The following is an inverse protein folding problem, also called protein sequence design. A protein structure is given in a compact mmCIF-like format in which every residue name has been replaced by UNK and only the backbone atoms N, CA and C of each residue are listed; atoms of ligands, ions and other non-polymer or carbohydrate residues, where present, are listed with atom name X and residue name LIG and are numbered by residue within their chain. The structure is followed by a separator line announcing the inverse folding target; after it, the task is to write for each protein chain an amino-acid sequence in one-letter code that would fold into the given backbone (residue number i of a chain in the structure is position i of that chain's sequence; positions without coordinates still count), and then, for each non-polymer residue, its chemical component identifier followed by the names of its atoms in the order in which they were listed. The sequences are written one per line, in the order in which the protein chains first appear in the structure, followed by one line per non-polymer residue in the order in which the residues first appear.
data_IF_079190125771
#
_entry.id   IF_079190125771
#
_cell.length_a   1.000
_cell.length_b   1.000
_cell.length_c   1.000
_cell.angle_alpha   90.00
_cell.angle_beta   90.00
_cell.angle_gamma   90.00
#
_symmetry.space_group_name_H-M   'P 1'
#
loop_
_entity.id
_entity.type
_entity.pdbx_description
1 polymer ?
#
# COMPACT_ATOMS: atom_id res chain seq x y z
N UNK A 1 -12.54 -36.48 27.80
CA UNK A 1 -11.86 -35.81 28.42
C UNK A 1 -10.37 -34.58 27.81
N UNK A 2 -9.60 -34.85 27.05
CA UNK A 2 -8.88 -34.25 26.58
C UNK A 2 -9.83 -32.89 26.22
N UNK A 3 -10.98 -32.22 26.00
CA UNK A 3 -11.82 -31.40 25.31
C UNK A 3 -12.28 -30.34 26.66
N UNK A 4 -12.13 -31.25 28.10
CA UNK A 4 -12.41 -30.50 28.96
C UNK A 4 -11.14 -30.11 29.54
N UNK A 5 -10.24 -30.32 29.15
CA UNK A 5 -8.69 -30.11 30.17
C UNK A 5 -8.47 -28.36 29.11
N UNK A 6 -8.45 -28.92 27.62
CA UNK A 6 -8.17 -27.40 27.14
C UNK A 6 -9.30 -26.48 27.17
N UNK A 7 -10.53 -26.97 27.54
CA UNK A 7 -11.49 -25.80 28.16
C UNK A 7 -10.83 -24.94 29.25
N UNK A 8 -10.16 -26.12 30.80
CA UNK A 8 -10.32 -25.52 31.93
C UNK A 8 -8.98 -24.58 32.01
N UNK A 9 -8.09 -24.80 30.69
CA UNK A 9 -7.00 -24.09 30.39
C UNK A 9 -7.31 -22.49 29.68
N UNK A 10 -8.04 -22.67 28.96
CA UNK A 10 -8.53 -21.32 28.55
C UNK A 10 -9.37 -20.54 29.27
N UNK A 11 -10.23 -20.68 30.10
CA UNK A 11 -10.81 -20.37 31.54
C UNK A 11 -9.90 -20.01 32.17
N UNK A 12 -8.72 -20.87 32.91
CA UNK A 12 -7.81 -20.41 34.00
C UNK A 12 -7.08 -19.18 33.23
N UNK A 13 -6.76 -19.08 31.39
CA UNK A 13 -6.44 -18.03 30.87
C UNK A 13 -6.81 -16.92 30.49
N UNK A 14 -8.08 -17.30 31.01
CA UNK A 14 -9.20 -15.81 30.60
C UNK A 14 -9.55 -15.11 31.90
N UNK A 15 -9.33 -15.84 32.72
CA UNK A 15 -9.71 -15.41 34.70
C UNK A 15 -8.49 -15.05 34.94
N UNK A 16 -7.03 -15.39 34.48
CA UNK A 16 -5.87 -14.31 35.43
C UNK A 16 -5.71 -13.03 34.43
N UNK A 17 -6.27 -13.46 33.31
CA UNK A 17 -6.24 -11.74 32.41
C UNK A 17 -7.54 -10.99 32.97
N UNK A 18 -8.50 -11.42 33.57
CA UNK A 18 -9.62 -10.70 34.29
C UNK A 18 -9.14 -10.49 35.95
N UNK A 19 -8.40 -11.01 36.40
CA UNK A 19 -7.71 -10.81 37.96
C UNK A 19 -6.61 -9.77 37.84
N UNK A 20 -5.94 -9.59 36.60
CA UNK A 20 -4.63 -8.42 36.38
C UNK A 20 -5.37 -7.30 36.06
N UNK A 21 -6.53 -7.42 35.44
CA UNK A 21 -7.57 -6.40 35.09
C UNK A 21 -8.06 -5.79 36.39
N UNK A 22 -8.92 -6.46 37.09
CA UNK A 22 -9.02 -6.36 38.71
C UNK A 22 -8.26 -6.14 40.21
N UNK A 23 -6.89 -6.17 39.73
CA UNK A 23 -5.85 -5.62 40.27
C UNK A 23 -5.44 -3.80 40.17
N UNK A 24 -5.87 -3.67 38.93
CA UNK A 24 -5.47 -2.06 38.68
C UNK A 24 -6.57 -0.98 39.64
N UNK A 25 -7.79 -1.90 39.60
CA UNK A 25 -8.58 -0.66 39.57
C UNK A 25 -9.13 -0.42 41.33
N UNK A 26 -8.32 -1.25 42.13
CA UNK A 26 -8.57 -1.11 43.59
C UNK A 26 -6.77 -0.21 44.42
N UNK A 27 -6.22 0.23 44.16
CA UNK A 27 -5.30 1.53 44.93
C UNK A 27 -5.65 2.65 44.43
N UNK A 28 -6.02 3.38 45.25
CA UNK A 28 -6.74 4.79 45.40
C UNK A 28 -6.75 5.12 46.66
N UNK A 29 -5.33 5.55 47.81
CA UNK A 29 -4.82 6.15 48.39
C UNK A 29 -4.05 6.15 48.61
N UNK A 30 -3.14 7.67 48.21
CA UNK A 30 -1.57 7.76 48.44
C UNK A 30 -1.28 9.05 48.05
N UNK A 31 -1.30 10.33 48.12
CA UNK A 31 -0.77 11.31 47.65
C UNK A 31 0.93 11.64 47.56
N UNK A 32 1.21 11.34 46.21
CA UNK A 32 3.08 11.23 46.13
C UNK A 32 3.24 11.18 44.69
N UNK A 33 3.65 12.60 44.49
CA UNK A 33 4.50 13.33 42.83
C UNK A 33 5.32 12.35 42.53
N UNK A 34 5.01 11.56 41.31
CA UNK A 34 6.34 11.35 40.67
C UNK A 34 5.34 11.43 39.04
N UNK A 35 6.24 11.34 37.79
CA UNK A 35 5.35 11.88 36.49
C UNK A 35 5.01 10.24 35.83
N UNK A 36 3.56 9.70 36.21
CA UNK A 36 3.58 8.35 35.97
C UNK A 36 3.57 8.48 34.44
N UNK A 37 4.32 7.32 33.84
CA UNK A 37 4.21 6.88 32.46
C UNK A 37 2.38 6.87 32.14
N UNK A 38 1.56 8.04 30.98
CA UNK A 38 0.56 8.47 31.17
C UNK A 38 0.29 7.13 30.77
N UNK A 39 -1.23 6.17 31.37
CA UNK A 39 -1.21 4.67 30.51
C UNK A 39 -1.50 4.96 28.73
N UNK A 40 -0.83 4.18 28.39
CA UNK A 40 -1.33 4.10 26.81
C UNK A 40 -2.22 3.48 26.34
N UNK A 41 -3.25 4.64 25.27
CA UNK A 41 -4.67 3.90 25.02
C UNK A 41 -4.98 2.45 24.82
N UNK A 42 -6.31 1.66 25.66
CA UNK A 42 -6.41 0.66 25.52
C UNK A 42 -5.81 -0.39 23.85
N UNK A 43 -6.38 0.30 23.03
CA UNK A 43 -5.69 0.01 21.55
C UNK A 43 -4.79 -0.08 21.84
N UNK A 44 -3.86 0.83 22.02
CA UNK A 44 -2.29 0.70 21.48
C UNK A 44 -2.01 -0.09 22.82
N UNK A 45 -2.47 -0.46 23.92
CA UNK A 45 -1.83 -1.60 24.62
C UNK A 45 -2.28 -3.04 23.95
N UNK A 46 -3.70 -2.98 23.46
CA UNK A 46 -4.37 -4.68 22.72
C UNK A 46 -2.96 -4.63 21.24
N UNK A 47 -2.45 -3.79 20.48
CA UNK A 47 -1.77 -3.65 19.41
C UNK A 47 -0.27 -4.20 20.02
N UNK A 48 0.48 -3.53 21.55
CA UNK A 48 1.54 -3.98 22.20
C UNK A 48 1.40 -5.65 22.50
N UNK A 49 0.21 -5.71 22.62
CA UNK A 49 0.08 -7.46 22.67
C UNK A 49 0.11 -8.16 20.95
N UNK A 50 -0.04 -8.03 20.39
CA UNK A 50 -0.25 -8.26 19.05
C UNK A 50 1.58 -8.40 18.67
N UNK A 51 2.10 -6.94 18.49
CA UNK A 51 3.36 -7.07 18.57
C UNK A 51 4.46 -7.78 19.53
N UNK A 52 4.04 -8.62 20.82
CA UNK A 52 4.84 -9.33 21.69
C UNK A 52 4.33 -10.44 21.30
N UNK A 53 3.09 -11.13 20.94
CA UNK A 53 2.82 -12.45 20.31
C UNK A 53 2.98 -12.84 19.57
N UNK A 54 1.57 -12.95 18.33
CA UNK A 54 2.26 -13.36 16.85
C UNK A 54 3.46 -12.69 16.17
N UNK A 55 3.62 -11.41 16.04
CA UNK A 55 4.94 -11.00 15.76
C UNK A 55 6.09 -11.05 15.94
N UNK A 56 6.18 -11.59 17.77
CA UNK A 56 7.50 -12.01 18.20
C UNK A 56 7.51 -13.72 17.32
N UNK A 57 6.66 -14.24 17.38
CA UNK A 57 6.46 -15.44 17.10
C UNK A 57 7.42 -15.48 15.41
N UNK A 58 6.46 -14.59 14.88
CA UNK A 58 6.84 -14.39 13.29
C UNK A 58 8.60 -14.17 13.06
N UNK A 59 8.49 -13.10 13.90
CA UNK A 59 10.28 -13.22 13.68
C UNK A 59 11.21 -13.98 13.66
N UNK A 60 10.61 -14.67 15.02
CA UNK A 60 11.82 -15.68 15.81
C UNK A 60 11.79 -17.09 14.95
N UNK A 61 10.52 -17.31 14.39
CA UNK A 61 10.84 -18.55 13.20
C UNK A 61 11.65 -17.80 12.28
N UNK A 62 11.52 -16.41 11.52
CA UNK A 62 12.18 -16.01 10.49
C UNK A 62 13.42 -15.91 10.23
N UNK A 63 13.57 -15.85 11.82
CA UNK A 63 15.01 -15.90 12.45
C UNK A 63 15.92 -17.59 12.37
N UNK A 64 14.79 -18.23 12.37
CA UNK A 64 15.46 -19.84 12.37
C UNK A 64 15.37 -19.68 10.62
N UNK A 65 14.95 -19.30 9.82
CA UNK A 65 14.74 -19.72 8.42
C UNK A 65 16.07 -19.16 7.95
N UNK A 66 16.34 -17.60 8.39
CA UNK A 66 17.40 -17.04 7.80
C UNK A 66 17.20 -16.54 6.42
N UNK A 67 18.73 -16.24 5.80
CA UNK A 67 18.77 -15.61 4.53
C UNK A 67 17.72 -14.55 4.49
N UNK A 68 16.95 -14.80 2.98
CA UNK A 68 16.22 -13.15 2.79
C UNK A 68 14.83 -12.98 3.27
N UNK A 69 14.26 -14.09 3.90
CA UNK A 69 12.93 -14.66 5.22
C UNK A 69 13.15 -14.05 6.16
N UNK A 70 14.59 -13.53 7.28
CA UNK A 70 14.92 -13.37 8.13
C UNK A 70 14.77 -11.48 7.98
N UNK A 71 15.22 -10.82 6.76
CA UNK A 71 15.83 -9.69 6.21
C UNK A 71 14.36 -9.00 5.79
N UNK A 72 13.36 -9.75 5.35
CA UNK A 72 11.86 -9.35 4.95
C UNK A 72 10.83 -9.23 6.55
N UNK A 73 11.09 -10.08 7.13
CA UNK A 73 10.53 -9.86 8.58
C UNK A 73 10.94 -8.45 9.52
N UNK A 74 12.53 -8.11 9.13
CA UNK A 74 13.07 -7.19 9.65
C UNK A 74 12.25 -5.81 9.34
N UNK A 75 12.09 -5.76 8.12
CA UNK A 75 11.01 -5.09 7.42
C UNK A 75 9.83 -4.97 7.52
N UNK A 76 9.02 -6.17 7.89
CA UNK A 76 8.11 -6.07 8.71
C UNK A 76 7.32 -5.39 9.32
N UNK A 77 8.50 -5.68 10.55
CA UNK A 77 8.41 -5.57 12.28
C UNK A 77 8.70 -3.65 11.87
N UNK A 78 9.13 -3.08 11.17
CA UNK A 78 9.68 -1.83 11.05
C UNK A 78 8.06 -1.15 10.49
N UNK A 79 7.44 -1.83 9.78
CA UNK A 79 6.49 -1.28 9.54
C UNK A 79 5.24 -1.19 10.48
N UNK A 80 5.21 -2.69 10.77
CA UNK A 80 4.37 -2.50 12.25
C UNK A 80 4.55 -1.34 13.67
N UNK A 81 6.06 -1.22 14.16
CA UNK A 81 6.46 0.03 14.42
C UNK A 81 5.95 1.21 14.32
N UNK A 82 6.45 1.02 13.08
CA UNK A 82 5.43 2.50 12.59
C UNK A 82 3.71 3.13 12.54
N UNK A 83 3.05 1.66 12.00
CA UNK A 83 1.75 1.27 12.96
C UNK A 83 1.75 1.90 14.52
N UNK A 84 2.18 1.74 14.97
CA UNK A 84 2.15 1.65 16.37
C UNK A 84 2.12 3.22 16.93
N UNK A 85 3.17 3.59 16.00
CA UNK A 85 3.60 5.02 16.32
C UNK A 85 2.40 5.89 16.39
N UNK A 86 1.75 5.62 14.97
CA UNK A 86 -0.05 5.77 14.33
C UNK A 86 -0.06 5.95 15.43
N UNK A 87 -0.96 4.52 15.82
CA UNK A 87 -1.74 4.44 16.43
C UNK A 87 -1.45 5.32 18.17
N UNK A 88 -0.20 5.28 18.53
CA UNK A 88 0.35 5.97 19.54
C UNK A 88 -0.42 7.58 19.42
N UNK A 89 -0.44 8.23 18.22
CA UNK A 89 -0.43 9.40 18.12
C UNK A 89 -2.70 9.96 17.78
N UNK A 90 -2.63 8.92 17.13
CA UNK A 90 -3.99 8.61 16.63
C UNK A 90 -5.26 8.84 18.63
N UNK A 91 -3.98 8.20 19.89
CA UNK A 91 -5.03 8.16 20.68
C UNK A 91 -4.74 9.39 21.05
N UNK A 92 -4.15 10.37 21.05
CA UNK A 92 -3.90 11.56 21.77
C UNK A 92 -4.26 12.63 20.77
N UNK A 93 -4.10 12.70 19.57
CA UNK A 93 -4.69 13.77 18.48
C UNK A 93 -5.96 13.60 17.78
N UNK A 94 -6.58 14.61 17.59
CA UNK A 94 -7.62 14.81 16.74
C UNK A 94 -6.73 14.68 15.01
N UNK A 95 -7.87 14.10 14.31
CA UNK A 95 -7.47 13.86 12.67
C UNK A 95 -7.31 15.02 12.26
N UNK A 96 -6.20 14.96 11.15
CA UNK A 96 -6.11 16.04 10.80
C UNK A 96 -6.75 16.14 9.24
N UNK A 97 -6.94 17.35 8.48
CA UNK A 97 -7.40 17.10 7.09
C UNK A 97 -6.54 16.50 6.32
N UNK A 98 -7.25 15.63 5.52
CA UNK A 98 -6.99 14.86 4.37
C UNK A 98 -5.47 14.52 3.66
N UNK A 99 -5.06 15.93 3.24
CA UNK A 99 -4.08 16.81 2.88
C UNK A 99 -2.76 16.61 3.37
N UNK A 100 -2.66 16.57 4.91
CA UNK A 100 -1.64 16.31 6.46
C UNK A 100 -1.86 15.32 6.33
N UNK A 101 -2.90 14.20 6.49
CA UNK A 101 -3.40 12.83 6.69
C UNK A 101 -2.19 12.07 5.91
N UNK A 102 -2.16 12.17 4.54
CA UNK A 102 -1.30 11.82 3.59
C UNK A 102 0.40 11.49 4.07
N UNK A 103 0.90 12.95 4.73
CA UNK A 103 1.92 12.98 5.59
C UNK A 103 2.91 12.19 6.49
N UNK A 104 1.25 12.23 7.45
CA UNK A 104 1.39 11.46 8.04
C UNK A 104 1.76 9.92 8.11
N UNK A 105 1.13 9.61 7.07
CA UNK A 105 1.01 8.04 6.59
C UNK A 105 2.19 7.72 5.30
N UNK A 106 2.69 9.08 5.30
CA UNK A 106 4.02 8.74 4.26
C UNK A 106 5.16 7.58 4.85
N UNK A 107 5.37 7.59 5.99
CA UNK A 107 6.43 6.57 6.69
C UNK A 107 6.10 5.04 6.40
N UNK A 108 4.77 4.99 6.88
CA UNK A 108 4.39 3.71 6.37
C UNK A 108 4.16 3.31 5.42
N UNK A 109 3.76 4.14 4.56
CA UNK A 109 3.62 3.92 2.72
C UNK A 109 4.64 3.57 1.95
N UNK A 110 5.89 4.34 2.61
CA UNK A 110 7.27 4.18 2.55
C UNK A 110 7.65 2.76 2.54
N UNK A 111 7.45 2.23 4.20
CA UNK A 111 7.65 1.18 4.19
C UNK A 111 7.45 -0.09 3.47
N UNK A 112 5.98 -0.15 3.35
CA UNK A 112 5.43 -0.81 2.61
C UNK A 112 5.63 -0.99 1.38
N UNK A 113 6.65 0.15 0.41
CA UNK A 113 6.83 -0.11 -0.63
C UNK A 113 8.28 -0.57 -0.69
N UNK A 114 9.27 -0.25 0.60
CA UNK A 114 10.93 -1.18 0.81
C UNK A 114 10.37 -2.78 1.06
N UNK A 115 8.85 -3.03 1.69
CA UNK A 115 8.65 -4.79 1.51
C UNK A 115 8.96 -5.12 0.36
N UNK A 116 7.88 -4.57 -0.90
CA UNK A 116 7.23 -4.81 -1.93
C UNK A 116 8.48 -5.07 -2.66
N UNK A 117 9.47 -3.83 -2.75
CA UNK A 117 11.13 -4.09 -3.89
C UNK A 117 11.75 -4.76 -3.06
N UNK A 118 11.67 -4.89 -1.98
CA UNK A 118 12.60 -6.08 -1.68
C UNK A 118 11.91 -7.83 -2.11
N UNK A 119 11.31 -7.85 -2.44
CA UNK A 119 10.53 -9.02 -3.20
C UNK A 119 10.92 -9.21 -4.79
N UNK A 120 10.86 -8.16 -5.55
CA UNK A 120 10.94 -7.29 -6.68
C UNK A 120 12.29 -7.83 -7.14
N UNK A 121 13.30 -7.68 -6.07
CA UNK A 121 14.47 -6.93 -5.88
C UNK A 121 15.02 -8.62 -6.03
N UNK A 122 14.33 -9.66 -5.21
CA UNK A 122 15.29 -10.93 -5.02
C UNK A 122 14.30 -12.23 -5.47
N UNK A 123 13.91 -12.34 -7.02
CA UNK A 123 13.07 -12.78 -7.76
C UNK A 123 13.71 -14.32 -7.82
N UNK A 124 15.25 -14.65 -7.86
CA UNK A 124 15.81 -15.64 -7.45
C UNK A 124 15.90 -16.60 -6.68
N UNK A 125 15.43 -15.86 -5.48
CA UNK A 125 15.66 -16.12 -3.88
C UNK A 125 15.12 -18.11 -3.80
N UNK A 126 15.65 -18.78 -3.63
CA UNK A 126 15.14 -19.98 -3.39
C UNK A 126 13.77 -19.80 -2.27
N UNK A 127 13.34 -18.83 -1.85
CA UNK A 127 12.57 -18.84 -0.61
C UNK A 127 11.15 -17.33 -1.15
N UNK A 128 11.19 -17.45 -2.69
CA UNK A 128 10.45 -16.50 -2.92
C UNK A 128 8.76 -16.70 -3.05
N UNK A 129 8.30 -18.05 -2.46
CA UNK A 129 6.67 -18.24 -2.17
C UNK A 129 6.58 -17.27 -0.65
N UNK A 130 8.08 -17.32 0.19
CA UNK A 130 7.89 -16.41 1.34
C UNK A 130 7.73 -15.24 1.01
N UNK A 131 8.87 -14.63 0.14
CA UNK A 131 8.71 -12.91 0.14
C UNK A 131 7.52 -12.39 -0.64
N UNK A 132 6.83 -13.47 -1.62
CA UNK A 132 5.73 -13.11 -1.91
C UNK A 132 4.45 -13.12 -1.25
N UNK A 133 4.10 -13.87 -0.32
CA UNK A 133 3.00 -14.28 0.87
C UNK A 133 4.14 -12.79 1.82
N UNK A 134 4.40 -12.09 1.88
CA UNK A 134 5.01 -10.64 2.60
C UNK A 134 4.57 -9.93 1.65
N UNK A 135 5.33 -9.84 0.35
CA UNK A 135 4.98 -8.63 -0.60
C UNK A 135 3.91 -8.15 -1.24
N UNK A 136 2.45 -9.11 -1.22
CA UNK A 136 1.63 -9.20 -1.65
C UNK A 136 0.37 -8.86 -0.67
N UNK A 137 0.52 -9.27 0.79
CA UNK A 137 -0.06 -8.83 1.82
C UNK A 137 0.28 -7.78 2.66
N UNK A 138 1.59 -6.91 2.82
CA UNK A 138 2.35 -6.05 2.93
C UNK A 138 1.05 -4.59 3.14
N UNK A 139 0.15 -4.84 2.28
CA UNK A 139 -0.79 -3.61 2.49
C UNK A 139 -1.22 -3.50 3.02
N UNK A 140 -1.61 -4.46 4.02
CA UNK A 140 -2.87 -4.92 4.85
C UNK A 140 -2.60 -3.56 6.06
N UNK A 141 -1.08 -2.89 6.54
CA UNK A 141 -0.55 -2.21 7.17
C UNK A 141 -1.20 -0.58 6.72
N UNK A 142 -1.77 -0.45 5.53
CA UNK A 142 -2.47 0.83 4.57
C UNK A 142 -3.80 0.79 5.70
N UNK A 143 -3.89 -0.35 6.45
CA UNK A 143 -5.75 -0.21 6.72
C UNK A 143 -6.15 0.86 7.83
N UNK A 144 -5.18 1.51 8.55
CA UNK A 144 -5.27 2.93 8.98
C UNK A 144 -5.89 4.12 8.31
N UNK A 145 -5.54 3.94 6.46
CA UNK A 145 -6.31 5.14 6.12
C UNK A 145 -7.62 4.29 5.12
N UNK A 146 -8.13 3.52 5.32
CA UNK A 146 -9.30 2.72 5.26
C UNK A 146 -10.64 3.05 6.14
N UNK A 147 -11.73 3.64 5.55
CA UNK A 147 -13.43 3.50 6.20
C UNK A 147 -13.69 3.22 5.09
N UNK A 148 -15.04 3.05 5.46
CA UNK A 148 -15.48 2.34 6.65
C UNK A 148 -15.48 1.12 6.66
N UNK A 149 -14.19 0.47 6.24
CA UNK A 149 -14.39 -1.03 5.87
C UNK A 149 -12.63 -1.77 5.82
N UNK A 150 -12.16 -1.27 7.50
CA UNK A 150 -10.71 -1.87 7.24
C UNK A 150 -10.45 -3.18 7.66
N UNK A 151 -11.65 -3.84 8.53
CA UNK A 151 -11.95 -5.09 8.37
C UNK A 151 -11.36 -5.78 7.64
N UNK A 152 -12.71 -6.00 6.38
CA UNK A 152 -12.27 -6.75 4.89
C UNK A 152 -11.48 -5.93 4.23
N UNK A 153 -10.98 -4.98 4.66
CA UNK A 153 -9.83 -4.78 3.42
C UNK A 153 -8.57 -5.67 4.33
N UNK A 154 -8.44 -6.02 5.38
CA UNK A 154 -7.17 -6.73 5.77
C UNK A 154 -7.23 -8.12 5.54
N UNK A 155 -8.73 -8.42 5.80
CA UNK A 155 -8.83 -9.49 5.00
C UNK A 155 -8.66 -9.86 3.79
N UNK A 156 -8.69 -9.60 2.57
CA UNK A 156 -8.07 -9.68 1.29
C UNK A 156 -6.89 -9.47 1.31
N UNK A 157 -5.95 -8.59 1.75
CA UNK A 157 -4.82 -9.24 1.68
C UNK A 157 -4.65 -10.02 2.63
N UNK A 158 -5.25 -10.75 3.58
CA UNK A 158 -4.69 -11.62 4.36
C UNK A 158 -4.64 -13.30 3.24
N UNK A 159 -6.00 -13.13 2.53
CA UNK A 159 -6.10 -13.94 1.82
C UNK A 159 -5.49 -13.59 0.12
N UNK A 160 -4.30 -12.56 0.22
CA UNK A 160 -3.33 -12.80 -0.76
C UNK A 160 -2.18 -13.55 -0.29
N UNK A 161 -1.93 -13.48 0.91
CA UNK A 161 -0.99 -14.08 1.71
C UNK A 161 -1.23 -15.62 1.62
N UNK A 162 -2.41 -16.40 1.91
CA UNK A 162 -2.90 -17.69 1.86
C UNK A 162 -2.55 -18.53 0.54
N UNK A 163 -2.79 -17.79 -0.85
CA UNK A 163 -2.37 -17.87 -1.95
C UNK A 163 -0.65 -18.65 -2.05
N UNK A 164 0.32 -17.57 -1.68
CA UNK A 164 1.47 -18.19 -1.52
C UNK A 164 1.81 -18.90 -0.11
N UNK A 165 1.57 -18.82 1.30
CA UNK A 165 1.66 -19.63 2.40
C UNK A 165 1.29 -20.74 1.93
N UNK A 166 -0.06 -21.45 1.01
CA UNK A 166 -0.22 -22.47 0.74
C UNK A 166 0.46 -23.19 -0.04
N UNK A 167 1.56 -22.97 -0.86
CA UNK A 167 2.35 -23.19 -2.08
C UNK A 167 3.97 -23.45 -0.92
N UNK A 168 3.99 -22.34 -0.03
CA UNK A 168 5.21 -22.69 1.26
C UNK A 168 4.64 -24.28 1.49
N UNK A 169 3.30 -24.25 2.64
CA UNK A 169 2.82 -25.27 2.75
C UNK A 169 3.13 -26.94 1.95
N UNK A 170 2.81 -26.88 0.72
CA UNK A 170 2.84 -27.54 0.02
C UNK A 170 4.12 -28.63 0.00
N UNK A 171 5.23 -26.86 -0.23
CA UNK A 171 6.60 -27.53 -0.26
C UNK A 171 7.35 -28.27 0.91
N UNK A 172 7.30 -27.42 2.13
CA UNK A 172 7.40 -27.79 3.09
C UNK A 172 7.06 -28.70 4.65
N UNK A 173 5.54 -29.05 4.45
CA UNK A 173 5.16 -29.77 5.10
C UNK A 173 5.75 -31.09 5.29
N UNK A 174 5.94 -31.74 4.73
CA UNK A 174 6.86 -33.35 5.12
C UNK A 174 8.56 -33.39 5.28
N UNK A 175 8.93 -32.24 4.59
CA UNK A 175 10.29 -31.11 5.03
C UNK A 175 10.71 -30.78 5.93
N UNK A 176 10.12 -29.69 6.33
CA UNK A 176 10.86 -28.33 7.26
C UNK A 176 9.64 -28.00 8.34
N UNK A 177 9.62 -28.38 9.40
CA UNK A 177 8.42 -28.27 10.29
C UNK A 177 8.56 -26.27 10.36
N UNK A 178 9.82 -26.00 10.43
CA UNK A 178 9.31 -24.27 10.66
C UNK A 178 8.83 -23.72 9.37
N UNK A 179 9.02 -24.21 8.38
CA UNK A 179 8.28 -23.38 7.58
C UNK A 179 6.68 -23.11 7.87
N UNK A 180 6.24 -25.20 8.07
CA UNK A 180 4.66 -24.96 8.36
C UNK A 180 4.60 -23.88 9.69
N UNK A 181 5.43 -23.34 10.62
CA UNK A 181 5.31 -23.24 11.69
C UNK A 181 5.20 -21.17 11.48
N UNK A 182 6.30 -20.71 10.45
CA UNK A 182 6.55 -19.77 9.94
C UNK A 182 4.97 -19.35 9.43
N UNK A 183 4.10 -20.33 8.14
CA UNK A 183 3.50 -19.80 7.80
C UNK A 183 2.01 -19.50 8.80
N UNK A 184 1.83 -20.33 10.04
CA UNK A 184 0.74 -20.03 10.80
C UNK A 184 1.10 -18.99 11.76
N UNK A 185 2.43 -18.64 12.26
CA UNK A 185 2.99 -17.08 12.68
C UNK A 185 2.24 -16.42 11.82
N UNK A 186 2.62 -15.90 10.63
CA UNK A 186 2.50 -14.70 9.59
C UNK A 186 1.06 -14.47 9.44
N UNK A 187 0.26 -15.99 9.26
CA UNK A 187 -1.03 -15.42 8.72
C UNK A 187 -2.11 -14.96 10.08
N UNK A 188 -1.32 -15.44 11.48
CA UNK A 188 -2.17 -15.07 12.80
C UNK A 188 -1.31 -13.61 13.00
N UNK A 189 -0.61 -12.81 12.23
CA UNK A 189 -0.56 -10.98 12.40
C UNK A 189 -1.74 -10.67 11.73
N UNK A 190 -2.35 -10.90 10.79
CA UNK A 190 -3.59 -10.26 10.09
C UNK A 190 -4.90 -10.77 10.59
N UNK A 191 -4.52 -11.87 11.00
CA UNK A 191 -6.02 -12.50 12.05
C UNK A 191 -6.14 -12.13 13.26
N UNK A 192 -5.19 -11.26 14.22
CA UNK A 192 -5.37 -10.81 15.51
C UNK A 192 -5.66 -9.29 14.60
N UNK A 193 -4.97 -8.65 13.72
CA UNK A 193 -5.38 -7.65 13.18
C UNK A 193 -6.39 -7.65 13.13
N UNK A 194 -7.00 -8.24 12.42
CA UNK A 194 -8.63 -8.08 11.50
C UNK A 194 -9.21 -8.59 12.88
N UNK A 195 -9.20 -9.15 14.24
CA UNK A 195 -9.52 -8.86 15.50
C UNK A 195 -9.72 -7.67 16.41
N UNK A 196 -8.66 -7.37 16.28
CA UNK A 196 -7.81 -6.12 16.92
C UNK A 196 -8.83 -4.73 16.00
N UNK A 197 -8.57 -4.13 14.89
CA UNK A 197 -9.74 -3.89 14.24
C UNK A 197 -11.02 -3.69 14.19
N UNK A 198 -11.66 -5.31 14.50
CA UNK A 198 -13.38 -5.05 15.00
C UNK A 198 -13.36 -4.81 16.41
N UNK A 199 -12.24 -5.04 17.39
CA UNK A 199 -12.75 -4.42 18.51
C UNK A 199 -12.29 -2.79 18.63
N UNK A 200 -11.77 -2.43 18.54
CA UNK A 200 -11.17 -0.70 18.43
C UNK A 200 -11.33 0.67 17.42
N UNK A 201 -11.62 -0.32 15.89
CA UNK A 201 -11.50 0.63 14.81
C UNK A 201 -12.30 -0.18 14.27
N UNK A 202 -13.70 -0.47 13.99
CA UNK A 202 -14.64 -0.82 13.29
C UNK A 202 -15.08 -0.09 12.39
N UNK A 203 -14.96 1.04 11.76
CA UNK A 203 -14.90 2.00 10.66
C UNK A 203 -14.44 2.52 10.34
N UNK A 204 -12.74 2.34 10.83
CA UNK A 204 -11.83 3.20 10.57
C UNK A 204 -11.06 3.40 11.74
N UNK A 205 -9.51 4.16 11.62
CA UNK A 205 -8.71 4.24 12.57
C UNK A 205 -9.51 5.20 12.93
N UNK A 206 -9.76 5.22 14.84
CA UNK A 206 -10.48 5.91 16.02
C UNK A 206 -9.60 6.75 16.66
N UNK A 207 -9.79 7.99 16.12
CA UNK A 207 -8.95 9.38 16.33
C UNK A 207 -9.10 9.83 18.12
N UNK A 208 -8.56 10.79 19.05
CA UNK A 208 -9.26 11.12 19.88
C UNK A 208 -9.77 12.38 19.47
N UNK A 209 -10.89 12.52 20.51
CA UNK A 209 -12.25 13.69 20.15
C UNK A 209 -11.12 14.56 20.79
N UNK A 210 -10.05 14.86 21.49
CA UNK A 210 -9.46 15.79 22.22
C UNK A 210 -8.20 16.24 21.86
N UNK A 211 -7.62 17.25 22.17
CA UNK A 211 -5.65 16.84 22.23
C UNK A 211 -6.01 17.91 20.48
N UNK A 212 -4.18 18.15 20.52
CA UNK A 212 -4.10 18.94 19.10
C UNK A 212 -4.25 17.97 18.11
N UNK A 213 -4.39 18.48 16.55
CA UNK A 213 -4.59 18.16 15.21
C UNK A 213 -3.26 17.46 15.73
N UNK A 214 -3.93 16.34 14.73
CA UNK A 214 -2.22 15.42 14.15
C UNK A 214 -1.00 16.65 13.19
N UNK A 215 0.06 16.14 13.67
CA UNK A 215 1.03 17.16 12.80
C UNK A 215 1.84 16.20 11.82
N UNK A 216 3.13 15.60 12.57
CA UNK A 216 3.90 14.46 12.73
C UNK A 216 3.92 13.23 13.35
N UNK A 217 4.42 12.15 13.11
CA UNK A 217 5.02 10.85 13.97
C UNK A 217 6.66 11.17 14.49
N UNK A 218 5.87 11.54 15.90
CA UNK A 218 7.36 11.92 16.67
C UNK A 218 7.46 10.93 17.68
N UNK A 219 9.14 10.07 17.67
CA UNK A 219 9.52 9.26 18.49
C UNK A 219 9.99 7.76 17.79
N UNK A 220 10.80 8.55 17.19
CA UNK A 220 11.74 7.29 16.88
C UNK A 220 13.00 7.33 16.83
N UNK A 221 14.22 6.79 17.22
CA UNK A 221 15.61 7.51 17.39
C UNK A 221 16.29 7.70 15.86
N UNK A 222 15.84 8.85 15.58
CA UNK A 222 16.93 9.84 14.19
C UNK A 222 18.63 9.03 14.96
N UNK A 223 18.80 8.41 13.60
CA UNK A 223 20.59 8.52 13.71
C UNK A 223 20.86 9.76 13.88
N UNK A 224 22.49 10.01 13.97
CA UNK A 224 22.98 11.46 14.12
C UNK A 224 22.85 12.08 13.44
N UNK A 225 22.02 13.27 13.92
CA UNK A 225 21.69 14.69 12.80
C UNK A 225 23.21 15.19 12.71
N UNK A 226 23.28 15.08 11.34
CA UNK A 226 24.35 16.00 10.93
C UNK A 226 24.43 17.24 11.05
N UNK A 227 24.86 18.29 11.87
CA UNK A 227 24.75 20.08 11.73
C UNK A 227 24.45 20.34 10.77
N UNK A 228 23.56 21.76 10.90
CA UNK A 228 23.53 23.15 10.14
C UNK A 228 24.97 23.44 9.11
N UNK A 229 25.34 23.02 8.01
CA UNK A 229 26.24 23.24 7.39
C UNK A 229 25.58 24.82 6.51
N UNK A 230 26.85 25.92 6.24
CA UNK A 230 26.30 26.68 5.79
C UNK A 230 25.95 26.82 4.20
N UNK A 231 25.27 28.15 3.65
CA UNK A 231 24.68 27.97 2.60
C UNK A 231 25.56 27.62 1.50
N UNK A 232 25.79 27.29 0.17
CA UNK A 232 26.64 27.13 -0.62
C UNK A 232 26.62 28.73 -1.69
N UNK A 233 28.16 29.16 -1.96
CA UNK A 233 28.36 30.63 -2.74
C UNK A 233 27.54 30.53 -4.03
N UNK A 234 27.11 31.86 -4.44
CA UNK A 234 26.66 32.09 -5.70
C UNK A 234 27.85 31.86 -6.87
N UNK A 235 27.11 31.39 -7.98
CA UNK A 235 28.15 31.07 -9.00
C UNK A 235 28.83 31.81 -9.65
N UNK A 236 30.19 31.95 -10.21
CA UNK A 236 31.11 33.18 -10.87
C UNK A 236 30.94 32.94 -12.18
N UNK A 237 31.39 34.15 -12.72
CA UNK A 237 31.23 34.31 -14.17
C UNK A 237 31.50 33.53 -14.77
N UNK A 238 30.94 33.24 -15.76
CA UNK A 238 31.36 32.16 -16.90
C UNK A 238 33.07 33.27 -18.08
N UNK A 239 33.86 31.89 -18.30
CA UNK A 239 35.17 32.54 -18.91
C UNK A 239 34.96 32.56 -20.50
N UNK A 240 35.76 33.18 -21.31
CA UNK A 240 35.37 33.75 -22.60
C UNK A 240 35.82 32.36 -23.73
N UNK A 241 35.41 32.66 -24.70
CA UNK A 241 35.84 31.63 -25.68
C UNK A 241 36.81 31.21 -26.56
N UNK A 242 37.73 29.94 -26.77
CA UNK A 242 38.64 29.94 -27.66
C UNK A 242 38.35 28.75 -28.54
N UNK A 243 38.68 28.60 -29.96
CA UNK A 243 37.93 28.09 -31.36
C UNK A 243 39.30 26.57 -31.56
N UNK A 244 38.14 26.03 -32.43
CA UNK A 244 38.84 24.96 -33.40
C UNK A 244 39.71 24.12 -33.04
N UNK A 245 39.47 22.48 -33.45
CA UNK A 245 38.98 22.43 -34.93
C UNK A 245 38.39 20.74 -35.19
N UNK A 246 37.28 20.81 -36.09
CA UNK A 246 37.18 19.38 -36.64
C UNK A 246 37.55 17.62 -36.38
N UNK A 247 35.92 17.42 -36.92
CA UNK A 247 35.84 15.50 -36.66
C UNK A 247 34.26 15.57 -36.34
N UNK A 248 33.24 15.25 -37.43
CA UNK A 248 32.15 15.12 -37.94
C UNK A 248 31.35 13.59 -36.99
N UNK A 249 30.16 13.11 -36.68
CA UNK A 249 29.00 13.92 -37.15
C UNK A 249 27.85 13.26 -36.71
N UNK A 250 27.21 13.84 -35.81
CA UNK A 250 25.97 13.66 -34.85
C UNK A 250 25.42 14.47 -34.34
N UNK A 251 25.95 15.89 -33.97
CA UNK A 251 25.65 16.85 -33.60
C UNK A 251 25.06 17.97 -34.73
N UNK A 252 25.02 17.59 -35.98
CA UNK A 252 24.17 18.39 -37.17
C UNK A 252 22.43 17.62 -37.10
N UNK A 253 22.44 15.91 -37.00
CA UNK A 253 21.20 15.95 -37.28
C UNK A 253 20.52 16.45 -36.02
N UNK A 254 20.93 16.58 -34.98
CA UNK A 254 20.09 17.49 -33.71
C UNK A 254 19.60 18.53 -33.72
N UNK A 255 20.53 19.34 -33.85
CA UNK A 255 20.17 20.77 -34.26
C UNK A 255 19.67 21.34 -36.05
N UNK A 256 19.41 20.63 -36.43
CA UNK A 256 18.48 20.01 -37.95
C UNK A 256 17.35 19.96 -37.45
N UNK A 257 16.91 18.87 -36.56
CA UNK A 257 16.08 18.80 -36.00
C UNK A 257 15.54 19.56 -35.02
N UNK A 258 16.25 20.19 -34.63
CA UNK A 258 15.34 21.47 -33.88
C UNK A 258 15.37 22.85 -34.66
N UNK A 259 15.72 22.69 -35.07
CA UNK A 259 15.58 24.18 -36.42
C UNK A 259 14.85 23.87 -36.81
N UNK A 260 13.92 22.56 -37.48
CA UNK A 260 13.31 22.22 -38.09
C UNK A 260 11.34 22.58 -37.41
N UNK A 261 11.67 22.41 -36.18
CA UNK A 261 10.80 22.22 -35.12
C UNK A 261 10.07 24.24 -34.94
N UNK A 262 11.32 25.10 -35.08
CA UNK A 262 11.03 26.34 -34.74
C UNK A 262 10.92 27.14 -35.42
N UNK A 263 9.82 26.59 -37.04
CA UNK A 263 9.21 26.95 -38.00
C UNK A 263 7.64 27.60 -37.88
N UNK A 264 7.10 27.60 -37.25
CA UNK A 264 6.17 27.96 -36.37
C UNK A 264 4.98 27.91 -37.42
N UNK A 265 3.82 28.49 -37.87
CA UNK A 265 2.35 28.32 -38.30
C UNK A 265 2.85 27.35 -39.82
N UNK A 266 4.27 27.53 -40.28
CA UNK A 266 4.05 26.78 -41.64
C UNK A 266 3.69 25.18 -41.38
N UNK A 267 4.48 24.59 -40.51
CA UNK A 267 4.10 23.12 -40.23
C UNK A 267 2.88 22.50 -40.80
N UNK A 268 1.92 23.01 -40.62
CA UNK A 268 0.40 22.65 -41.10
C UNK A 268 -0.04 22.18 -42.30
N UNK A 269 1.34 22.26 -43.40
CA UNK A 269 1.02 21.95 -44.75
C UNK A 269 1.78 20.80 -44.88
N UNK A 270 2.75 20.36 -44.37
CA UNK A 270 3.81 18.84 -44.05
C UNK A 270 2.67 17.96 -43.07
N UNK A 271 1.29 17.89 -42.37
CA UNK A 271 1.22 17.10 -41.55
C UNK A 271 -0.51 16.36 -42.70
N UNK A 272 0.13 14.88 -42.93
CA UNK A 272 -0.95 14.56 -43.46
C UNK A 272 -2.67 14.96 -43.55
N UNK A 273 -3.37 15.72 -44.21
CA UNK A 273 -4.81 15.80 -44.51
C UNK A 273 -5.63 14.80 -44.01
N UNK A 274 -6.12 15.06 -42.68
CA UNK A 274 -7.16 13.94 -41.86
C UNK A 274 -8.43 13.81 -42.74
N UNK A 275 -8.67 13.27 -43.78
CA UNK A 275 -9.81 13.45 -44.12
C UNK A 275 -11.44 13.39 -43.24
N UNK A 276 -12.69 13.80 -43.68
CA UNK A 276 -13.75 13.61 -42.32
C UNK A 276 -14.04 11.63 -41.89
N UNK A 277 -13.55 10.65 -42.97
CA UNK A 277 -13.64 9.62 -42.60
C UNK A 277 -12.79 9.56 -41.33
N UNK A 278 -11.64 10.19 -41.10
CA UNK A 278 -10.41 9.65 -40.23
C UNK A 278 -10.75 10.51 -38.41
N UNK A 279 -11.96 11.66 -39.07
CA UNK A 279 -11.97 11.70 -37.57
C UNK A 279 -13.47 11.20 -36.88
N UNK A 280 -12.70 11.19 -35.81
CA UNK A 280 -13.28 10.54 -35.10
C UNK A 280 -14.90 10.45 -34.25
N UNK A 281 -15.59 11.81 -34.06
CA UNK A 281 -16.82 12.31 -33.99
C UNK A 281 -17.55 12.07 -35.76
N UNK A 282 -17.33 11.85 -36.67
CA UNK A 282 -17.65 11.78 -38.11
C UNK A 282 -17.78 10.49 -38.70
N UNK A 283 -17.30 9.07 -38.02
CA UNK A 283 -17.17 7.91 -38.79
C UNK A 283 -18.57 7.15 -37.77
N UNK A 284 -19.27 6.48 -38.86
CA UNK A 284 -20.03 5.54 -37.77
C UNK A 284 -19.98 4.42 -37.58
N UNK A 285 -18.76 3.62 -38.21
CA UNK A 285 -18.21 2.71 -38.25
C UNK A 285 -17.47 2.25 -37.22
N UNK A 286 -16.42 2.79 -35.95
CA UNK A 286 -16.08 2.93 -35.07
C UNK A 286 -16.90 2.08 -34.20
N UNK A 287 -17.96 1.48 -34.21
CA UNK A 287 -18.55 0.21 -33.86
C UNK A 287 -17.98 -0.56 -32.94
N UNK A 288 -18.33 -0.37 -31.21
CA UNK A 288 -18.34 -1.00 -29.95
C UNK A 288 -16.45 -1.42 -29.82
N UNK A 289 -15.72 -0.30 -28.90
CA UNK A 289 -15.17 -1.16 -28.54
C UNK A 289 -14.83 -1.97 -27.20
N UNK A 290 -14.28 -3.42 -27.95
CA UNK A 290 -14.47 -4.52 -26.90
C UNK A 290 -13.11 -4.64 -26.12
N UNK A 291 -12.07 -4.32 -26.25
CA UNK A 291 -10.85 -4.25 -25.22
C UNK A 291 -10.32 -2.92 -25.45
N UNK A 292 -9.59 -2.71 -24.48
CA UNK A 292 -8.94 -0.88 -24.29
C UNK A 292 -7.79 -1.80 -23.21
N UNK A 293 -6.24 -1.26 -23.81
CA UNK A 293 -4.95 -1.92 -23.28
C UNK A 293 -4.16 -0.64 -22.61
N UNK A 294 -3.89 -0.75 -21.41
CA UNK A 294 -3.22 0.44 -20.72
C UNK A 294 -1.96 0.49 -19.91
N UNK A 295 -0.76 0.25 -20.97
CA UNK A 295 0.55 -0.31 -20.18
C UNK A 295 1.63 1.18 -19.99
N UNK A 296 2.20 0.90 -18.52
CA UNK A 296 3.34 1.77 -18.44
C UNK A 296 3.10 3.12 -18.54
N UNK A 297 1.38 3.49 -18.43
CA UNK A 297 1.17 4.44 -18.13
C UNK A 297 0.63 5.67 -16.74
N UNK A 298 1.18 6.51 -16.06
CA UNK A 298 0.80 7.24 -15.25
C UNK A 298 0.17 8.42 -15.21
N UNK A 299 -1.33 8.61 -15.17
CA UNK A 299 -1.94 9.11 -15.21
C UNK A 299 -3.04 9.30 -17.09
N UNK A 300 -4.08 8.41 -16.76
CA UNK A 300 -4.55 8.53 -17.86
C UNK A 300 -6.34 8.48 -18.07
N UNK A 301 -7.00 9.34 -18.61
CA UNK A 301 -8.45 9.30 -18.82
C UNK A 301 -9.09 8.35 -20.39
N UNK A 302 -9.95 7.31 -19.75
CA UNK A 302 -10.60 6.75 -21.17
C UNK A 302 -11.95 6.90 -20.72
N UNK A 303 -12.59 7.63 -21.87
CA UNK A 303 -13.27 8.06 -22.40
C UNK A 303 -14.16 6.79 -22.79
N UNK A 304 -15.64 5.95 -22.38
CA UNK A 304 -16.03 5.40 -23.44
C UNK A 304 -17.44 5.47 -23.75
N UNK A 305 -17.55 4.75 -25.13
CA UNK A 305 -18.30 5.46 -25.98
C UNK A 305 -20.07 4.18 -25.56
N UNK A 306 -21.22 4.94 -25.74
CA UNK A 306 -22.25 4.00 -25.22
C UNK A 306 -22.18 2.77 -25.77
N UNK A 307 -21.91 2.40 -27.30
CA UNK A 307 -21.88 1.27 -27.78
C UNK A 307 -20.82 0.73 -27.00
N UNK A 308 -19.87 1.11 -26.29
CA UNK A 308 -19.00 0.14 -25.33
C UNK A 308 -18.72 0.26 -23.66
N UNK A 309 -19.90 0.14 -23.59
CA UNK A 309 -20.23 0.03 -21.91
C UNK A 309 -19.53 -1.88 -21.62
N UNK A 310 -19.17 -2.16 -22.38
CA UNK A 310 -18.87 -3.79 -21.97
C UNK A 310 -17.38 -4.36 -22.18
N UNK A 311 -17.09 -2.65 -22.50
CA UNK A 311 -15.47 -2.81 -22.80
C UNK A 311 -14.60 -3.58 -21.48
N UNK A 312 -13.51 -4.60 -22.11
CA UNK A 312 -12.61 -4.79 -21.47
C UNK A 312 -11.52 -3.84 -21.08
N UNK A 313 -11.13 -3.49 -19.93
CA UNK A 313 -9.75 -2.70 -19.50
C UNK A 313 -8.62 -3.70 -19.13
N UNK A 314 -7.83 -3.52 -19.80
CA UNK A 314 -6.70 -4.50 -19.33
C UNK A 314 -5.72 -3.54 -19.08
N UNK A 315 -4.92 -3.12 -17.90
CA UNK A 315 -3.52 -2.44 -17.37
C UNK A 315 -2.52 -3.61 -17.02
N UNK A 316 -1.37 -2.34 -17.13
CA UNK A 316 0.06 -3.37 -16.36
C UNK A 316 0.83 -2.11 -16.18
N UNK A 317 1.46 -1.94 -14.94
CA UNK A 317 2.29 -1.05 -14.79
C UNK A 317 1.89 0.56 -14.82
N UNK A 318 0.69 0.41 -14.65
CA UNK A 318 -0.01 2.12 -14.66
C UNK A 318 -0.91 2.48 -13.74
N UNK A 319 -0.84 3.71 -13.45
CA UNK A 319 -0.75 4.17 -11.73
C UNK A 319 -2.29 5.61 -12.43
N UNK A 320 -3.28 5.94 -11.88
CA UNK A 320 -4.08 7.11 -11.64
C UNK A 320 -4.64 6.95 -12.88
N UNK A 321 -5.59 5.68 -13.21
CA UNK A 321 -6.17 5.42 -14.70
C UNK A 321 -8.05 6.11 -14.13
N UNK A 322 -8.44 6.98 -14.87
CA UNK A 322 -9.91 6.96 -14.75
C UNK A 322 -10.53 6.87 -15.85
N UNK A 323 -11.53 6.00 -15.71
CA UNK A 323 -12.73 5.84 -16.83
C UNK A 323 -13.69 6.25 -16.33
N UNK A 324 -14.33 7.22 -17.84
CA UNK A 324 -15.33 7.90 -18.38
C UNK A 324 -16.62 7.37 -18.43
N UNK A 325 -17.60 6.94 -18.17
CA UNK A 325 -18.73 6.94 -18.38
C UNK A 325 -19.94 7.34 -19.52
N UNK A 326 -20.06 7.46 -20.25
CA UNK A 326 -21.10 8.08 -20.71
C UNK A 326 -22.61 8.02 -20.12
N UNK A 327 -23.13 9.29 -19.49
CA UNK A 327 -24.73 9.78 -18.82
C UNK A 327 -25.89 9.52 -19.89
N UNK A 328 -26.82 9.37 -20.35
CA UNK A 328 -28.05 9.44 -20.86
C UNK A 328 -27.47 11.53 -21.45
N UNK A 329 -27.36 11.84 -20.86
CA UNK A 329 -27.22 13.98 -20.89
C UNK A 329 -26.36 14.29 -21.29
N UNK A 330 -25.45 13.70 -22.21
CA UNK A 330 -24.04 13.56 -22.79
C UNK A 330 -22.56 14.05 -21.72
N UNK A 331 -23.24 14.27 -20.11
CA UNK A 331 -21.98 14.40 -19.52
C UNK A 331 -21.40 12.85 -19.12
N UNK A 332 -19.91 12.92 -18.66
CA UNK A 332 -19.45 11.98 -18.04
C UNK A 332 -19.45 11.24 -16.68
N UNK A 333 -19.32 10.29 -15.89
CA UNK A 333 -19.13 10.24 -14.80
C UNK A 333 -17.68 9.23 -14.25
N UNK A 334 -17.09 9.68 -13.60
CA UNK A 334 -15.79 9.06 -13.56
C UNK A 334 -16.31 7.74 -12.58
N UNK A 335 -15.73 6.42 -13.00
CA UNK A 335 -15.95 4.79 -12.68
C UNK A 335 -14.93 4.93 -11.69
N UNK A 336 -15.07 4.92 -10.00
CA UNK A 336 -14.13 4.49 -9.33
C UNK A 336 -14.04 3.24 -8.79
N UNK A 337 -15.81 2.67 -9.11
CA UNK A 337 -15.67 1.05 -8.84
C UNK A 337 -14.70 0.07 -10.21
N UNK A 338 -14.75 0.42 -11.01
CA UNK A 338 -14.47 0.02 -12.27
C UNK A 338 -12.63 -0.09 -12.13
N UNK A 339 -11.94 0.70 -11.30
CA UNK A 339 -10.30 0.98 -10.72
C UNK A 339 -10.60 -0.71 -10.16
N UNK A 340 -11.44 -0.73 -8.96
CA UNK A 340 -11.10 -1.84 -8.07
C UNK A 340 -10.95 -3.71 -8.80
N UNK A 341 -11.60 -3.77 -10.54
CA UNK A 341 -11.73 -4.80 -10.98
C UNK A 341 -10.48 -5.16 -11.72
N UNK A 342 -9.89 -3.59 -12.42
CA UNK A 342 -8.97 -3.36 -13.14
C UNK A 342 -7.88 -3.61 -12.32
N UNK A 343 -7.47 -3.54 -11.29
CA UNK A 343 -6.58 -4.19 -9.95
C UNK A 343 -6.51 -6.02 -10.05
N UNK A 344 -8.18 -6.20 -9.88
CA UNK A 344 -8.10 -7.68 -10.02
C UNK A 344 -7.50 -8.37 -11.42
N UNK A 345 -7.69 -8.06 -12.17
CA UNK A 345 -7.75 -8.94 -13.34
C UNK A 345 -6.33 -8.35 -14.03
N UNK A 346 -5.27 -7.74 -13.10
CA UNK A 346 -3.73 -8.04 -13.25
C UNK A 346 -3.36 -9.34 -13.15
N UNK A 347 -4.08 -10.31 -12.36
CA UNK A 347 -3.33 -11.62 -11.93
C UNK A 347 -4.21 -12.84 -12.48
N UNK A 348 -5.09 -12.77 -12.96
CA UNK A 348 -5.90 -13.96 -13.95
C UNK A 348 -6.02 -13.94 -15.28
N UNK A 349 -5.83 -14.89 -15.93
CA UNK A 349 -6.10 -15.04 -17.15
C UNK A 349 -7.55 -16.75 -16.90
N UNK A 350 -8.17 -16.22 -17.60
CA UNK A 350 -9.52 -17.05 -17.95
C UNK A 350 -11.35 -16.87 -16.66
N UNK A 351 -11.88 -15.98 -17.68
CA UNK A 351 -13.00 -16.33 -17.23
C UNK A 351 -14.03 -15.76 -16.35
N UNK A 352 -14.80 -14.47 -15.91
CA UNK A 352 -16.70 -14.76 -15.58
C UNK A 352 -17.29 -13.61 -15.01
N UNK A 353 -18.12 -12.85 -15.62
CA UNK A 353 -19.32 -12.68 -16.76
C UNK A 353 -19.72 -11.61 -17.07
N UNK A 354 -19.98 -11.59 -17.61
CA UNK A 354 -21.32 -9.99 -18.15
C UNK A 354 -22.11 -9.12 -17.21
N UNK A 355 -21.70 -8.20 -16.53
CA UNK A 355 -22.59 -7.31 -16.36
C UNK A 355 -23.96 -7.02 -16.84
N UNK A 356 -25.33 -7.46 -16.71
CA UNK A 356 -25.80 -6.98 -17.26
C UNK A 356 -26.88 -6.30 -16.40
N UNK A 357 -26.64 -4.68 -16.72
CA UNK A 357 -27.38 -3.69 -15.78
C UNK A 357 -28.96 -3.81 -16.36
N UNK A 358 -29.79 -4.24 -15.37
CA UNK A 358 -31.18 -4.26 -15.27
C UNK A 358 -31.54 -3.32 -14.57
N UNK A 359 -32.18 -2.26 -15.18
CA UNK A 359 -32.88 -0.86 -14.70
C UNK A 359 -34.28 -1.61 -13.94
N UNK A 360 -34.29 -1.35 -12.76
CA UNK A 360 -35.49 -1.54 -11.49
C UNK A 360 -35.41 -0.06 -10.83
#
# INVERSE_FOLDING_TARGET
MADMQNLVERLERAVGRLEAVSHTSDMHRGYGDSPSKAGAAPYVQAFDSLLAGPVAEYLKISKEIGGDVQKHAEMVHTGLKLERALLVTASQCQQPADNKLSDLLAPISEQIKEVITFREKNRGSKLFNHLSAVSESIQALGWVAMAPKPGPYVKEMNDAAMFYTNRVLKEYKDVDKKHVDWVKAYLSIWTELQAYIKEFHTTGLAWSKTGPVAKELSGLPSGPSAGSGPPPPPPGPPPPPVSTSSGSDESASRSALFAQINQGESITHALKHVSDDMKTHKNPVMGKVPTISINKTDGCHAYLSKNSLDCEIVSAKSSEMNVLIPTEGGDFISSTFLLLKLLLCSEKHSYLPSLKYTSG
#
